data_IF_354049373405
#
_entry.id   IF_354049373405
#
_cell.length_a   1.000
_cell.length_b   1.000
_cell.length_c   1.000
_cell.angle_alpha   90.00
_cell.angle_beta   90.00
_cell.angle_gamma   90.00
#
_symmetry.space_group_name_H-M   'P 1'
#
loop_
_entity.id
_entity.type
_entity.pdbx_description
1 polymer ?
#
# COMPACT_ATOMS: atom_id res chain seq x y z
N UNK A 1 8.61 69.01 -11.00
CA UNK A 1 7.65 68.17 -10.17
C UNK A 1 7.90 66.83 -11.20
N UNK A 2 8.16 66.37 -12.08
CA UNK A 2 7.62 65.01 -12.68
C UNK A 2 9.07 64.47 -13.01
N UNK A 3 10.68 64.85 -12.35
CA UNK A 3 11.44 63.68 -12.35
C UNK A 3 11.04 62.93 -11.04
N UNK A 4 10.30 63.46 -9.99
CA UNK A 4 10.17 62.84 -8.66
C UNK A 4 9.31 61.68 -8.84
N UNK A 5 8.49 62.02 -10.05
CA UNK A 5 7.31 60.35 -10.40
C UNK A 5 7.89 59.34 -10.74
N UNK A 6 8.99 59.68 -11.19
CA UNK A 6 9.68 58.77 -12.56
C UNK A 6 10.32 57.85 -11.75
N UNK A 7 10.80 58.42 -10.79
CA UNK A 7 11.74 57.64 -9.58
C UNK A 7 10.71 56.83 -8.82
N UNK A 8 9.66 57.27 -8.13
CA UNK A 8 8.94 56.22 -7.22
C UNK A 8 7.81 55.11 -8.31
N UNK A 9 7.80 55.76 -9.17
CA UNK A 9 7.32 54.66 -10.31
C UNK A 9 8.18 52.96 -10.52
N UNK A 10 9.31 53.83 -10.90
CA UNK A 10 10.59 52.54 -11.32
C UNK A 10 10.47 51.56 -9.76
N UNK A 11 10.39 52.32 -8.70
CA UNK A 11 10.51 51.77 -7.00
C UNK A 11 9.24 50.64 -6.91
N UNK A 12 8.25 51.28 -7.34
CA UNK A 12 6.69 50.78 -7.06
C UNK A 12 6.83 49.31 -8.48
N UNK A 13 7.59 49.20 -9.38
CA UNK A 13 7.72 48.49 -9.92
C UNK A 13 8.11 46.93 -9.98
N UNK A 14 9.48 47.57 -9.30
CA UNK A 14 10.60 46.36 -8.52
C UNK A 14 10.11 46.17 -7.53
N UNK A 15 9.46 46.76 -6.54
CA UNK A 15 8.53 46.27 -5.31
C UNK A 15 7.38 45.19 -5.60
N UNK A 16 6.52 45.65 -7.10
CA UNK A 16 5.42 44.62 -7.57
C UNK A 16 6.72 43.66 -8.04
N UNK A 17 7.05 43.62 -8.77
CA UNK A 17 7.81 42.48 -9.52
C UNK A 17 8.73 41.57 -7.86
N UNK A 18 9.09 42.07 -7.13
CA UNK A 18 9.66 41.23 -6.13
C UNK A 18 7.95 40.46 -5.01
N UNK A 19 7.42 40.88 -5.10
CA UNK A 19 6.29 40.60 -4.48
C UNK A 19 6.19 39.60 -5.31
N UNK A 20 5.53 39.90 -6.50
CA UNK A 20 5.12 38.80 -7.40
C UNK A 20 6.08 37.19 -7.49
N UNK A 21 7.79 37.70 -7.49
CA UNK A 21 8.34 36.45 -7.21
C UNK A 21 8.08 35.82 -5.97
N UNK A 22 8.25 36.21 -4.71
CA UNK A 22 7.66 35.74 -3.63
C UNK A 22 7.00 35.06 -3.81
N UNK A 23 6.06 35.66 -4.15
CA UNK A 23 4.64 35.31 -4.34
C UNK A 23 4.72 33.47 -5.53
N UNK A 24 5.14 33.52 -6.15
CA UNK A 24 5.31 32.45 -7.22
C UNK A 24 6.47 31.70 -6.49
N UNK A 25 7.27 31.63 -5.91
CA UNK A 25 8.15 31.17 -4.98
C UNK A 25 7.18 30.28 -3.77
N UNK A 26 6.10 31.10 -3.30
CA UNK A 26 5.73 30.70 -1.74
C UNK A 26 5.09 29.33 -2.76
N UNK A 27 4.15 29.84 -3.89
CA UNK A 27 2.92 28.67 -4.53
C UNK A 27 3.79 27.53 -4.88
N UNK A 28 5.40 27.83 -5.66
CA UNK A 28 5.60 26.53 -6.23
C UNK A 28 6.18 25.71 -5.34
N UNK A 29 6.42 26.01 -3.97
CA UNK A 29 6.82 25.52 -2.81
C UNK A 29 5.45 24.30 -2.16
N UNK A 30 4.50 25.35 -2.04
CA UNK A 30 2.90 24.73 -1.71
C UNK A 30 2.69 23.47 -2.61
N UNK A 31 2.71 24.05 -4.07
CA UNK A 31 2.78 22.87 -4.83
C UNK A 31 3.53 21.62 -5.01
N UNK A 32 4.58 21.37 -4.62
CA UNK A 32 5.62 20.59 -4.31
C UNK A 32 5.10 20.12 -3.04
N UNK A 33 5.04 20.75 -2.40
CA UNK A 33 4.32 20.06 -0.69
C UNK A 33 3.38 19.07 -1.41
N UNK A 34 2.25 19.80 -1.70
CA UNK A 34 0.99 18.64 -2.15
C UNK A 34 1.34 17.60 -3.24
N UNK A 35 2.20 17.15 -3.97
CA UNK A 35 2.34 16.55 -4.99
C UNK A 35 3.30 15.77 -3.74
N UNK A 36 4.23 16.13 -2.99
CA UNK A 36 4.86 14.59 -2.18
C UNK A 36 3.79 14.13 -0.95
N UNK A 37 2.46 14.74 -0.67
CA UNK A 37 1.93 14.34 0.24
C UNK A 37 1.03 13.40 -0.29
N UNK A 38 0.63 13.76 -1.97
CA UNK A 38 -0.32 13.29 -2.68
C UNK A 38 0.25 11.60 -3.08
N UNK A 39 1.61 11.62 -3.18
CA UNK A 39 2.52 10.65 -3.67
C UNK A 39 2.88 9.52 -1.97
N UNK A 40 2.75 10.28 -0.82
CA UNK A 40 2.82 9.09 0.26
C UNK A 40 1.60 8.90 0.34
N UNK A 41 0.54 9.66 0.09
CA UNK A 41 -1.24 9.17 0.52
C UNK A 41 -1.16 7.93 0.15
N UNK A 42 -0.89 8.07 -1.70
CA UNK A 42 -0.94 6.89 -2.55
C UNK A 42 -0.08 5.29 -2.19
N UNK A 43 1.26 5.78 -1.75
CA UNK A 43 1.77 4.45 -1.25
C UNK A 43 1.54 3.97 0.47
N UNK A 44 0.90 4.75 0.53
CA UNK A 44 0.11 4.53 2.31
C UNK A 44 -0.97 3.38 1.74
N UNK A 45 -2.19 3.70 0.79
CA UNK A 45 -2.91 3.05 0.28
C UNK A 45 -2.84 1.62 -0.20
N UNK A 46 -2.03 2.12 -1.27
CA UNK A 46 -1.43 0.80 -1.93
C UNK A 46 -0.82 -0.11 -0.78
N UNK A 47 0.02 0.57 0.22
CA UNK A 47 0.42 -0.91 1.41
C UNK A 47 -0.60 -1.31 2.35
N UNK A 48 -1.91 -0.59 2.30
CA UNK A 48 -3.13 -0.93 3.60
C UNK A 48 -3.77 -1.76 2.77
N UNK A 49 -3.57 -1.70 1.06
CA UNK A 49 -4.64 -2.48 0.08
C UNK A 49 -3.74 -3.74 0.33
N UNK A 50 -2.84 -3.98 0.12
CA UNK A 50 -1.80 -5.39 -0.30
C UNK A 50 -1.64 -5.89 1.24
N UNK A 51 -1.77 -5.21 2.58
CA UNK A 51 -2.03 -6.22 4.01
C UNK A 51 -3.16 -6.63 3.63
N UNK A 52 -4.51 -5.96 3.35
CA UNK A 52 -5.49 -6.47 3.79
C UNK A 52 -6.00 -7.72 2.66
N UNK A 53 -5.20 -7.47 1.19
CA UNK A 53 -5.12 -8.31 0.60
C UNK A 53 -4.49 -9.85 0.81
N UNK A 54 -3.43 -9.64 1.40
CA UNK A 54 -3.00 -10.63 2.13
C UNK A 54 -3.27 -11.54 3.52
N UNK A 55 -4.13 -10.85 4.01
CA UNK A 55 -5.04 -11.25 5.62
C UNK A 55 -6.51 -12.26 4.83
N UNK A 56 -6.63 -11.16 3.49
CA UNK A 56 -7.65 -12.22 2.67
C UNK A 56 -7.46 -13.51 2.33
N UNK A 57 -6.21 -13.41 1.76
CA UNK A 57 -5.93 -14.98 1.01
C UNK A 57 -5.48 -15.91 2.00
N UNK A 58 -5.01 -15.43 3.29
CA UNK A 58 -5.01 -16.28 4.25
C UNK A 58 -6.24 -16.92 4.95
N UNK A 59 -7.23 -16.34 5.16
CA UNK A 59 -8.42 -16.36 5.55
C UNK A 59 -9.33 -17.19 4.64
N UNK A 60 -9.20 -16.63 3.24
CA UNK A 60 -9.83 -17.68 2.03
C UNK A 60 -9.00 -19.55 2.28
N UNK A 61 -7.76 -19.49 2.20
CA UNK A 61 -7.00 -20.98 2.24
C UNK A 61 -7.46 -21.28 3.82
N UNK A 62 -7.12 -20.88 5.22
CA UNK A 62 -7.70 -21.35 6.33
C UNK A 62 -9.52 -21.71 6.29
N UNK A 63 -10.08 -21.26 5.62
CA UNK A 63 -11.45 -21.72 5.10
C UNK A 63 -11.30 -22.60 4.04
N UNK A 64 -11.05 -22.71 3.19
CA UNK A 64 -10.74 -24.20 2.68
C UNK A 64 -9.83 -25.35 3.23
N UNK A 65 -9.10 -24.77 4.16
CA UNK A 65 -8.42 -25.80 4.94
C UNK A 65 -9.54 -26.60 6.06
N UNK A 66 -10.38 -25.55 6.40
CA UNK A 66 -11.30 -26.11 7.04
C UNK A 66 -12.83 -26.99 6.75
N UNK A 67 -12.79 -27.00 5.24
CA UNK A 67 -13.69 -27.64 4.60
C UNK A 67 -13.12 -29.15 3.84
N UNK A 68 -11.51 -28.63 3.17
CA UNK A 68 -10.91 -29.96 2.68
C UNK A 68 -9.55 -29.86 3.26
N UNK A 69 -9.02 -31.21 3.99
CA UNK A 69 -7.95 -31.22 4.78
C UNK A 69 -6.90 -31.69 3.50
N UNK A 70 -7.18 -32.01 2.53
CA UNK A 70 -6.13 -32.57 0.98
C UNK A 70 -6.13 -30.91 0.24
N UNK A 71 -6.80 -29.61 0.68
CA UNK A 71 -6.75 -28.46 0.00
C UNK A 71 -5.17 -28.13 -0.37
N UNK A 72 -4.70 -27.58 -1.07
CA UNK A 72 -3.89 -27.70 -1.93
C UNK A 72 -2.80 -26.08 -2.23
N UNK A 73 -4.22 -25.07 -1.78
CA UNK A 73 -4.31 -23.66 -2.13
C UNK A 73 -5.08 -23.48 -3.41
N UNK A 74 -4.83 -21.98 -4.08
CA UNK A 74 -5.51 -21.60 -4.85
C UNK A 74 -4.33 -20.80 -6.12
N UNK A 75 -4.72 -21.32 -7.39
CA UNK A 75 -4.00 -20.75 -8.15
C UNK A 75 -3.79 -19.14 -8.31
N UNK A 76 -3.40 -18.53 -9.06
CA UNK A 76 -3.61 -16.52 -9.18
C UNK A 76 -4.92 -16.44 -9.78
N UNK A 77 -5.54 -16.03 -8.78
CA UNK A 77 -6.59 -15.25 -9.37
C UNK A 77 -7.08 -13.95 -8.72
N UNK A 78 -8.57 -13.07 -9.16
CA UNK A 78 -8.32 -11.76 -9.13
C UNK A 78 -9.39 -11.35 -7.96
N UNK A 79 -8.79 -10.58 -6.58
CA UNK A 79 -9.78 -10.56 -5.67
C UNK A 79 -9.99 -8.77 -5.12
N UNK A 80 -10.57 -8.15 -4.65
CA UNK A 80 -10.68 -7.05 -4.04
C UNK A 80 -9.81 -6.09 -4.87
N UNK A 81 -9.81 -5.93 -6.03
CA UNK A 81 -8.87 -4.83 -7.21
C UNK A 81 -7.80 -5.44 -7.22
N UNK A 82 -6.83 -6.47 -6.30
CA UNK A 82 -6.07 -6.78 -6.36
C UNK A 82 -5.55 -8.52 -7.28
N UNK A 83 -4.99 -9.34 -6.90
CA UNK A 83 -4.66 -10.64 -6.90
C UNK A 83 -4.13 -11.60 -6.02
N UNK A 84 -4.97 -12.15 -5.83
CA UNK A 84 -4.53 -13.67 -4.93
C UNK A 84 -4.37 -14.83 -5.66
N UNK A 85 -2.98 -15.40 -4.32
CA UNK A 85 -2.06 -16.97 -4.75
C UNK A 85 -2.05 -18.00 -3.45
N UNK A 86 -2.30 -18.88 -3.62
CA UNK A 86 -2.12 -19.54 -1.69
C UNK A 86 -1.52 -20.81 -2.16
N UNK A 87 -0.83 -21.06 -1.44
CA UNK A 87 -0.15 -22.54 -1.31
C UNK A 87 -0.14 -23.29 -0.05
N UNK A 88 -0.60 -24.37 0.00
CA UNK A 88 -0.77 -24.92 1.63
C UNK A 88 0.12 -26.55 1.15
N UNK A 89 1.05 -26.84 2.03
CA UNK A 89 1.98 -27.71 2.49
C UNK A 89 1.65 -28.93 3.35
N UNK A 90 1.31 -29.86 3.82
CA UNK A 90 1.12 -30.45 5.29
C UNK A 90 2.15 -30.90 5.41
N UNK A 91 2.90 -30.45 6.70
CA UNK A 91 3.28 -30.61 7.33
C UNK A 91 3.35 -31.94 8.29
N UNK A 92 2.15 -32.25 8.27
CA UNK A 92 2.19 -33.70 9.55
C UNK A 92 0.51 -33.78 9.84
N UNK A 93 0.39 -34.57 10.83
CA UNK A 93 -1.33 -34.59 11.30
C UNK A 93 -1.57 -32.76 11.81
N UNK A 94 -2.37 -32.62 10.72
CA UNK A 94 -3.67 -31.60 11.21
C UNK A 94 -2.61 -30.21 11.20
N UNK A 95 -1.39 -30.47 10.79
CA UNK A 95 -0.81 -29.12 10.56
C UNK A 95 -0.37 -28.87 9.22
N UNK A 96 -0.65 -27.69 8.76
CA UNK A 96 -0.15 -27.08 7.11
C UNK A 96 0.75 -25.85 6.99
N UNK A 97 1.70 -25.59 6.31
CA UNK A 97 2.38 -24.11 5.96
C UNK A 97 1.40 -23.40 4.95
N UNK A 98 1.10 -22.52 5.03
CA UNK A 98 0.21 -21.67 4.39
C UNK A 98 1.21 -20.10 3.93
N UNK A 99 1.18 -20.55 2.11
CA UNK A 99 1.77 -19.32 1.76
C UNK A 99 0.99 -18.98 0.82
N UNK A 100 0.67 -17.43 1.44
CA UNK A 100 -0.38 -16.42 0.69
C UNK A 100 0.06 -15.31 0.12
N UNK A 101 0.27 -15.18 -1.07
CA UNK A 101 0.84 -14.03 -2.24
C UNK A 101 -0.61 -13.26 -2.67
N UNK A 102 -0.46 -11.62 -1.84
CA UNK A 102 -0.69 -10.56 -2.43
C UNK A 102 -0.43 -9.70 -3.44
N UNK A 103 -0.75 -9.50 -4.40
CA UNK A 103 -0.71 -8.24 -5.52
C UNK A 103 -1.71 -6.98 -5.73
N UNK A 104 -1.01 -5.70 -5.31
CA UNK A 104 -2.09 -4.85 -5.91
C UNK A 104 -1.02 -3.76 -6.75
N UNK A 105 -1.46 -3.34 -7.72
CA UNK A 105 -0.74 -2.55 -8.92
C UNK A 105 0.87 -3.17 -8.90
N UNK A 106 2.12 -2.05 -8.20
CA UNK A 106 3.26 -3.18 -8.47
C UNK A 106 3.88 -3.13 -7.19
N UNK A 107 2.80 -3.25 -6.12
CA UNK A 107 3.51 -3.89 -4.75
C UNK A 107 2.76 -5.39 -4.51
N UNK A 108 3.65 -5.93 -4.21
CA UNK A 108 3.32 -7.51 -4.11
C UNK A 108 3.97 -8.16 -2.70
N UNK A 109 3.12 -8.75 -1.44
CA UNK A 109 2.89 -9.34 -0.22
C UNK A 109 3.32 -10.71 0.03
N UNK A 110 4.19 -11.53 0.12
CA UNK A 110 4.40 -12.47 0.76
C UNK A 110 4.05 -12.81 2.40
N UNK A 111 3.13 -13.86 2.45
CA UNK A 111 3.00 -14.57 3.99
C UNK A 111 2.79 -15.72 4.74
N UNK A 112 3.74 -16.19 5.02
CA UNK A 112 3.89 -17.98 5.85
C UNK A 112 3.03 -17.74 7.11
N UNK A 113 2.00 -18.64 7.01
CA UNK A 113 1.42 -19.07 8.16
C UNK A 113 1.11 -20.67 8.77
N UNK A 114 1.76 -21.25 9.69
CA UNK A 114 1.49 -22.23 9.78
C UNK A 114 0.31 -22.13 10.91
N UNK A 115 -1.10 -23.08 10.28
CA UNK A 115 -2.08 -23.51 10.53
C UNK A 115 -2.35 -24.96 11.08
N UNK A 116 -2.60 -25.24 12.35
CA UNK A 116 -3.54 -26.50 12.61
C UNK A 116 -5.11 -26.59 12.93
N UNK A 117 -5.32 -27.72 12.07
CA UNK A 117 -6.75 -28.18 11.66
C UNK A 117 -7.11 -29.18 12.63
N UNK A 118 -7.55 -29.01 13.76
CA UNK A 118 -8.20 -30.47 15.23
C UNK A 118 -9.43 -29.73 15.72
N UNK A 119 -9.96 -31.11 15.99
CA UNK A 119 -11.56 -30.38 17.14
C UNK A 119 -12.65 -29.91 16.45
N UNK A 120 -12.14 -30.14 14.96
CA UNK A 120 -13.69 -29.53 13.43
C UNK A 120 -13.36 -28.01 13.44
N UNK A 121 -12.19 -27.58 13.81
CA UNK A 121 -11.84 -25.91 13.29
C UNK A 121 -10.65 -25.87 12.65
N UNK A 122 -9.91 -24.63 12.33
CA UNK A 122 -8.75 -24.43 12.09
C UNK A 122 -8.01 -22.93 12.89
N UNK A 123 -6.89 -23.50 13.16
CA UNK A 123 -6.57 -21.95 13.89
C UNK A 123 -5.28 -21.69 13.79
N UNK A 124 -4.38 -20.46 13.62
CA UNK A 124 -3.60 -19.86 13.09
C UNK A 124 -2.21 -20.34 14.39
N UNK A 125 -1.24 -20.75 14.24
CA UNK A 125 -0.39 -21.02 14.99
C UNK A 125 1.09 -19.91 15.36
N UNK A 126 1.45 -19.81 14.09
CA UNK A 126 2.51 -19.01 13.89
C UNK A 126 2.07 -17.91 12.24
N UNK A 127 2.74 -16.81 11.99
CA UNK A 127 2.58 -16.04 11.27
C UNK A 127 3.65 -15.03 11.55
N UNK A 128 4.12 -15.19 10.28
CA UNK A 128 4.98 -14.13 9.43
C UNK A 128 5.01 -13.25 7.69
N UNK A 129 5.57 -12.48 8.08
CA UNK A 129 5.63 -11.70 6.47
C UNK A 129 7.09 -11.73 6.22
N UNK A 130 7.26 -12.23 5.23
CA UNK A 130 8.22 -13.10 4.02
C UNK A 130 8.76 -11.90 3.43
N UNK A 131 10.27 -11.80 3.23
CA UNK A 131 10.62 -10.80 1.86
C UNK A 131 9.99 -11.44 0.69
N UNK A 132 9.36 -10.55 0.50
CA UNK A 132 9.27 -11.24 -1.39
C UNK A 132 9.86 -10.34 -2.32
#
# INVERSE_FOLDING_TARGET
MRARRREQSGAALIMALLVLFLLSMVLALLAESLLLRMRMARDEAETVAVDSLSDSALEEAMAELALDPNYTGAPKHDFGGGTLQTKVQSLGPGLYDVTATATYGYRHRVVEAQVFRGGGGVTLRHWRRVPG
#
